data_IF_511298668979
#
_entry.id   IF_511298668979
#
_cell.length_a   1.000
_cell.length_b   1.000
_cell.length_c   1.000
_cell.angle_alpha   90.00
_cell.angle_beta   90.00
_cell.angle_gamma   90.00
#
_symmetry.space_group_name_H-M   'P 1'
#
loop_
_entity.id
_entity.type
_entity.pdbx_description
1 polymer ?
#
# COMPACT_ATOMS: atom_id res chain seq x y z
N UNK A 1 9.92 6.08 0.93
CA UNK A 1 10.31 4.75 0.93
C UNK A 1 9.54 4.05 1.40
N UNK A 2 8.02 3.04 1.31
CA UNK A 2 7.12 2.19 1.63
C UNK A 2 7.40 1.18 1.97
N UNK A 3 6.45 0.53 2.74
CA UNK A 3 6.79 -1.00 3.49
C UNK A 3 5.42 -1.54 3.53
N UNK A 4 5.34 -2.10 2.37
CA UNK A 4 4.30 -3.05 1.95
C UNK A 4 3.87 -4.73 2.96
N UNK A 5 3.06 -4.60 3.92
CA UNK A 5 3.05 -5.54 4.94
C UNK A 5 1.74 -6.13 4.61
N UNK A 6 1.65 -7.65 4.33
CA UNK A 6 0.53 -8.63 3.90
C UNK A 6 0.52 -9.62 5.33
N UNK A 7 -0.59 -10.01 5.72
CA UNK A 7 -0.93 -11.22 6.71
C UNK A 7 -1.71 -12.04 6.28
N UNK A 8 -0.84 -13.41 5.67
CA UNK A 8 -1.59 -14.55 5.56
C UNK A 8 -2.58 -14.88 6.43
N UNK A 9 -3.54 -15.69 5.90
CA UNK A 9 -4.49 -16.47 6.54
C UNK A 9 -4.20 -17.21 7.80
N UNK A 10 -3.08 -18.41 7.33
CA UNK A 10 -2.41 -18.74 8.34
C UNK A 10 -1.46 -17.86 8.83
N UNK A 11 -1.60 -18.11 10.14
CA UNK A 11 -0.53 -17.65 11.36
C UNK A 11 1.24 -17.98 10.53
N UNK A 12 1.76 -17.86 9.76
CA UNK A 12 2.75 -17.86 9.26
C UNK A 12 3.63 -16.98 9.38
N UNK A 13 3.24 -15.68 9.62
CA UNK A 13 4.33 -14.60 10.17
C UNK A 13 3.53 -13.66 9.20
N UNK A 14 4.69 -12.39 8.51
CA UNK A 14 4.20 -11.13 8.17
C UNK A 14 4.77 -11.44 7.12
N UNK A 15 4.59 -10.83 5.54
CA UNK A 15 4.77 -11.02 4.26
C UNK A 15 5.47 -9.69 4.44
N UNK A 16 6.88 -8.60 3.87
CA UNK A 16 7.03 -7.24 3.81
C UNK A 16 7.46 -7.68 2.72
N UNK A 17 7.50 -6.22 1.98
CA UNK A 17 8.38 -5.65 0.58
C UNK A 17 8.57 -4.57 1.04
N UNK A 18 9.37 -3.83 0.56
CA UNK A 18 9.88 -2.59 0.32
C UNK A 18 9.44 -2.16 -1.17
N UNK A 19 9.12 -1.07 -1.35
CA UNK A 19 8.94 -0.04 -2.56
C UNK A 19 9.87 1.99 -2.35
N UNK A 20 9.42 1.78 -4.04
CA UNK A 20 10.52 3.15 -3.57
C UNK A 20 8.97 4.11 -4.27
N UNK A 21 7.72 3.85 -4.95
CA UNK A 21 7.25 4.61 -5.53
C UNK A 21 6.16 4.15 -4.54
N UNK A 22 4.85 5.19 -4.82
CA UNK A 22 3.67 4.62 -4.16
C UNK A 22 3.18 3.80 -5.34
N UNK A 23 3.20 4.15 -6.35
CA UNK A 23 2.45 2.77 -7.45
C UNK A 23 2.93 1.87 -7.06
N UNK A 24 4.35 1.76 -7.23
CA UNK A 24 4.82 0.15 -7.02
C UNK A 24 4.34 -0.41 -5.42
N UNK A 25 4.32 0.29 -4.36
CA UNK A 25 3.82 0.22 -3.03
C UNK A 25 2.18 -0.65 -3.22
N UNK A 26 1.45 0.34 -4.18
CA UNK A 26 -0.08 -0.16 -4.25
C UNK A 26 0.41 -1.17 -4.41
N UNK A 27 0.69 -1.68 -6.35
CA UNK A 27 0.61 -2.95 -7.10
C UNK A 27 1.23 -3.78 -6.08
N UNK A 28 2.54 -3.67 -5.13
CA UNK A 28 2.13 -4.91 -4.53
C UNK A 28 1.69 -4.92 -3.13
N UNK A 29 0.82 -4.06 -2.85
CA UNK A 29 -0.72 -4.41 -1.58
C UNK A 29 -1.67 -5.08 -2.62
N UNK A 30 -1.78 -4.57 -4.05
CA UNK A 30 -2.89 -5.35 -4.99
C UNK A 30 -2.55 -6.72 -4.72
N UNK A 31 -1.39 -7.26 -5.24
CA UNK A 31 -0.92 -8.40 -5.07
C UNK A 31 -1.36 -9.41 -4.34
N UNK A 32 -0.61 -8.74 -2.88
CA UNK A 32 -1.09 -9.09 -1.89
C UNK A 32 -2.99 -9.90 -1.28
N UNK A 33 -3.51 -8.59 -1.98
CA UNK A 33 -4.78 -8.98 -1.65
C UNK A 33 -5.61 -10.01 -2.99
N UNK A 34 -4.76 -10.68 -3.91
CA UNK A 34 -5.28 -11.07 -4.99
C UNK A 34 -4.65 -12.05 -4.76
N UNK A 35 -3.45 -12.62 -3.79
CA UNK A 35 -3.37 -13.77 -3.19
C UNK A 35 -3.78 -14.13 -2.11
N UNK A 36 -4.84 -13.55 -1.58
CA UNK A 36 -6.21 -13.86 -0.55
C UNK A 36 -5.35 -13.46 1.04
N UNK A 37 -4.57 -12.59 0.95
CA UNK A 37 -4.23 -11.91 2.49
C UNK A 37 -5.34 -11.26 3.22
N UNK A 38 -6.18 -11.55 3.72
CA UNK A 38 -6.91 -10.70 4.67
C UNK A 38 -6.54 -9.29 4.86
N UNK A 39 -5.09 -9.30 5.82
CA UNK A 39 -4.97 -7.88 5.79
C UNK A 39 -3.53 -7.10 5.38
N UNK A 40 -3.91 -6.53 4.53
CA UNK A 40 -2.56 -5.83 3.82
C UNK A 40 -2.42 -4.43 4.41
N UNK A 41 -1.49 -4.00 4.57
CA UNK A 41 -1.11 -2.16 5.06
C UNK A 41 0.32 -1.67 4.20
N UNK A 42 -0.16 -0.63 4.15
CA UNK A 42 1.03 0.15 3.73
C UNK A 42 1.50 1.17 4.80
N UNK A 43 2.61 1.14 5.16
CA UNK A 43 3.55 2.02 6.34
C UNK A 43 4.09 3.18 5.15
N UNK A 44 4.15 4.62 5.31
CA UNK A 44 4.47 5.51 4.70
C UNK A 44 4.98 6.79 5.66
N UNK A 45 6.09 7.17 5.88
CA UNK A 45 6.00 8.54 6.53
C UNK A 45 6.08 8.19 8.08
N UNK A 46 5.90 6.98 8.51
CA UNK A 46 5.86 7.24 9.69
C UNK A 46 4.02 6.10 10.43
N UNK A 47 3.26 6.73 9.24
CA UNK A 47 2.01 6.21 8.70
C UNK A 47 1.53 4.88 8.33
N UNK A 48 0.31 4.06 8.98
CA UNK A 48 0.18 3.01 8.39
C UNK A 48 -1.29 3.55 7.85
N UNK A 49 -1.64 2.79 6.33
CA UNK A 49 -2.63 3.02 5.49
C UNK A 49 -3.23 1.46 5.38
N UNK A 50 -4.51 1.81 5.41
CA UNK A 50 -4.82 0.36 4.63
C UNK A 50 -5.06 1.02 2.96
N UNK A 51 -5.11 -0.18 1.78
CA UNK A 51 -5.11 -0.21 0.63
C UNK A 51 -5.22 0.99 0.30
N UNK A 52 -6.95 1.34 1.18
CA UNK A 52 -8.02 2.28 -0.03
C UNK A 52 -7.55 3.29 0.60
N UNK A 53 -7.01 3.27 1.51
CA UNK A 53 -6.85 4.98 1.99
C UNK A 53 -5.53 4.92 1.31
N UNK A 54 -4.56 3.90 1.31
CA UNK A 54 -3.33 4.64 0.44
C UNK A 54 -3.81 4.87 -1.21
N UNK A 55 -4.81 4.12 -1.88
CA UNK A 55 -4.98 4.32 -2.95
C UNK A 55 -5.44 5.73 -3.09
N UNK A 56 -6.39 6.46 -2.40
CA UNK A 56 -6.68 7.67 -2.12
C UNK A 56 -5.68 8.59 -2.10
N UNK A 57 -4.73 8.79 -1.57
CA UNK A 57 -3.36 10.03 -1.41
C UNK A 57 -2.79 9.37 -2.90
N UNK A 58 -2.55 8.71 -3.50
CA UNK A 58 -2.49 8.27 -5.02
C UNK A 58 -3.16 9.20 -6.04
N UNK A 59 -4.56 9.26 -5.82
CA UNK A 59 -4.86 10.01 -6.66
C UNK A 59 -5.42 11.21 -6.15
N UNK A 60 -5.49 11.46 -4.84
CA UNK A 60 -5.35 12.74 -4.66
C UNK A 60 -4.14 13.68 -5.21
N UNK A 61 -2.86 12.79 -4.55
CA UNK A 61 -1.30 13.36 -5.32
C UNK A 61 -1.84 13.95 -6.62
N UNK A 62 -1.82 12.67 -7.96
CA UNK A 62 -1.51 12.80 -9.10
C UNK A 62 -3.31 14.28 -9.42
N UNK A 63 -3.99 14.70 -8.80
CA UNK A 63 -4.86 15.39 -9.38
C UNK A 63 -4.54 16.62 -8.54
N UNK A 64 -4.12 16.82 -7.84
CA UNK A 64 -3.91 17.64 -6.85
C UNK A 64 -2.34 18.51 -7.34
N UNK A 65 -1.36 17.97 -8.35
CA UNK A 65 -0.61 18.16 -8.93
C UNK A 65 -0.88 19.03 -9.90
N UNK A 66 -2.03 18.47 -10.19
CA UNK A 66 -2.44 19.00 -11.75
C UNK A 66 -2.91 20.57 -10.80
N UNK A 67 -2.91 21.02 -11.56
CA UNK A 67 -3.32 21.90 -11.38
C UNK A 67 -3.50 22.35 -10.63
N UNK A 68 -3.94 22.22 -9.98
CA UNK A 68 -4.97 22.86 -9.22
C UNK A 68 -4.50 23.35 -8.82
N UNK A 69 -4.55 23.62 -9.14
CA UNK A 69 -4.35 24.70 -8.73
C UNK A 69 -3.91 24.98 -8.98
#
# INVERSE_FOLDING_TARGET
MFIVQGKPREPEGIVKVTKTTRREALEAATKFLDEGMPFVTIVADGRVYTVEEFALTIINDEDGNGPRS
#
